data_IF_411322835576
#
_entry.id   IF_411322835576
#
_cell.length_a   1.000
_cell.length_b   1.000
_cell.length_c   1.000
_cell.angle_alpha   90.00
_cell.angle_beta   90.00
_cell.angle_gamma   90.00
#
_symmetry.space_group_name_H-M   'P 1'
#
loop_
_entity.id
_entity.type
_entity.pdbx_description
1 polymer ?
#
# COMPACT_ATOMS: atom_id res chain seq x y z
N UNK A 1 22.96 1.11 -23.48
CA UNK A 1 22.67 3.01 -23.86
C UNK A 1 22.07 3.41 -25.36
N UNK A 2 23.30 3.45 -26.48
CA UNK A 2 23.08 3.69 -27.82
C UNK A 2 21.81 2.76 -28.65
N UNK A 3 21.87 1.15 -28.25
CA UNK A 3 20.86 0.19 -29.14
C UNK A 3 19.38 0.84 -28.43
N UNK A 4 19.04 1.30 -27.39
CA UNK A 4 18.09 1.73 -26.92
C UNK A 4 17.47 3.46 -27.62
N UNK A 5 18.64 3.74 -27.56
CA UNK A 5 18.44 5.29 -28.05
C UNK A 5 17.93 4.93 -29.55
N UNK A 6 18.78 4.05 -30.02
CA UNK A 6 18.31 3.41 -32.08
C UNK A 6 16.77 3.30 -32.12
N UNK A 7 16.77 2.06 -30.74
CA UNK A 7 15.50 1.15 -30.87
C UNK A 7 14.19 2.80 -30.89
N UNK A 8 14.38 3.29 -29.66
CA UNK A 8 12.94 4.92 -29.55
C UNK A 8 12.57 5.66 -30.40
N UNK A 9 14.30 5.77 -31.16
CA UNK A 9 14.05 6.58 -32.49
C UNK A 9 13.44 6.15 -33.90
N UNK A 10 13.57 5.02 -34.02
CA UNK A 10 13.04 3.98 -34.57
C UNK A 10 11.60 3.70 -34.78
N UNK A 11 11.63 3.80 -33.13
CA UNK A 11 9.77 3.24 -32.70
C UNK A 11 9.00 4.34 -33.19
N UNK A 12 9.71 5.95 -33.32
CA UNK A 12 9.19 6.50 -33.19
C UNK A 12 9.10 7.33 -34.86
N UNK A 13 9.53 6.83 -35.77
CA UNK A 13 9.89 6.51 -37.08
C UNK A 13 8.62 5.85 -37.98
N UNK A 14 8.03 5.02 -37.05
CA UNK A 14 7.63 3.57 -37.41
C UNK A 14 8.35 2.59 -38.10
N UNK A 15 9.81 2.74 -37.79
CA UNK A 15 10.37 1.58 -38.28
C UNK A 15 10.97 0.85 -37.16
N UNK A 16 9.99 -0.11 -36.50
CA UNK A 16 10.59 -0.55 -35.34
C UNK A 16 10.34 -2.17 -35.79
N UNK A 17 11.85 -2.62 -35.38
CA UNK A 17 12.26 -4.01 -35.69
C UNK A 17 11.48 -5.29 -34.65
N UNK A 18 10.75 -5.10 -34.45
CA UNK A 18 9.91 -6.14 -33.55
C UNK A 18 10.48 -6.58 -32.21
N UNK A 19 11.92 -6.01 -32.15
CA UNK A 19 12.39 -6.62 -30.74
C UNK A 19 11.86 -5.68 -29.60
N UNK A 20 11.75 -6.23 -28.39
CA UNK A 20 10.94 -5.68 -27.44
C UNK A 20 12.74 -5.24 -26.76
N UNK A 21 12.60 -3.71 -26.25
CA UNK A 21 13.74 -3.93 -25.43
C UNK A 21 14.05 -4.19 -24.44
N UNK A 22 14.84 -4.81 -23.81
CA UNK A 22 15.50 -5.04 -22.19
C UNK A 22 15.25 -3.90 -20.93
N UNK A 23 14.03 -4.49 -20.26
CA UNK A 23 13.73 -3.74 -19.50
C UNK A 23 14.14 -3.54 -17.86
N UNK A 24 15.62 -3.11 -17.90
CA UNK A 24 16.22 -3.16 -17.10
C UNK A 24 16.67 -1.50 -17.61
N UNK A 25 16.97 -1.48 -19.19
CA UNK A 25 17.44 -0.76 -19.64
C UNK A 25 15.97 0.13 -20.41
N UNK A 26 15.14 -0.10 -20.42
CA UNK A 26 13.51 0.63 -20.27
C UNK A 26 13.70 1.42 -18.70
N UNK A 27 13.77 0.51 -18.20
CA UNK A 27 14.17 1.17 -16.09
C UNK A 27 14.99 2.54 -16.08
N UNK A 28 15.99 2.10 -16.43
CA UNK A 28 17.10 3.45 -16.91
C UNK A 28 16.85 4.52 -17.39
N UNK A 29 16.40 4.39 -18.68
CA UNK A 29 15.98 5.33 -19.21
C UNK A 29 14.70 6.72 -18.78
N UNK A 30 13.61 5.52 -18.89
CA UNK A 30 12.38 6.20 -18.27
C UNK A 30 11.97 6.20 -16.91
N UNK A 31 13.03 5.63 -15.89
CA UNK A 31 12.83 5.61 -14.66
C UNK A 31 11.75 4.45 -14.22
N UNK A 32 11.84 3.97 -13.15
CA UNK A 32 10.93 3.43 -12.48
C UNK A 32 9.87 4.17 -12.25
N UNK A 33 7.98 3.50 -12.34
CA UNK A 33 7.13 4.07 -11.72
C UNK A 33 7.02 4.81 -10.81
N UNK A 34 6.86 6.29 -10.91
CA UNK A 34 7.08 6.97 -9.36
C UNK A 34 6.01 6.39 -8.82
N UNK A 35 6.55 5.95 -6.94
CA UNK A 35 5.95 5.51 -5.97
C UNK A 35 4.15 5.68 -5.97
N UNK A 36 3.92 7.03 -6.21
CA UNK A 36 2.59 7.77 -6.50
C UNK A 36 1.95 6.91 -7.27
N UNK A 37 2.68 6.76 -8.54
CA UNK A 37 1.73 5.95 -9.73
C UNK A 37 1.45 4.78 -9.21
N UNK A 38 2.65 3.98 -8.59
CA UNK A 38 1.94 2.17 -8.10
C UNK A 38 1.34 2.59 -7.37
N UNK A 39 1.15 3.39 -6.28
CA UNK A 39 -0.17 3.92 -5.17
C UNK A 39 -1.01 4.03 -6.28
N UNK A 40 -1.59 4.68 -6.95
CA UNK A 40 -2.40 4.99 -7.55
C UNK A 40 -3.20 3.76 -8.17
N UNK A 41 -1.90 2.81 -8.63
CA UNK A 41 -2.27 1.36 -9.43
C UNK A 41 -2.85 0.70 -8.50
N UNK A 42 -2.46 0.57 -7.41
CA UNK A 42 -3.10 -0.86 -6.36
C UNK A 42 -4.25 0.03 -5.93
N UNK A 43 -4.31 1.05 -5.53
CA UNK A 43 -6.06 1.98 -5.31
C UNK A 43 -7.09 1.60 -6.44
N UNK A 44 -6.70 1.51 -7.28
CA UNK A 44 -7.39 1.15 -8.92
C UNK A 44 -7.68 -0.46 -8.93
N UNK A 45 -6.74 -1.93 -8.25
CA UNK A 45 -7.22 -2.62 -8.24
C UNK A 45 -8.01 -3.28 -7.11
N UNK A 46 -7.47 -2.54 -5.63
CA UNK A 46 -8.29 -2.77 -4.57
C UNK A 46 -9.85 -2.43 -4.99
N UNK A 47 -10.05 -1.01 -6.00
CA UNK A 47 -11.25 -1.01 -6.27
C UNK A 47 -11.71 -1.81 -7.22
N UNK A 48 -11.60 -2.68 -7.94
CA UNK A 48 -12.12 -3.49 -8.45
C UNK A 48 -12.25 -4.90 -8.29
N UNK A 49 -13.93 -4.20 -8.23
CA UNK A 49 -14.74 -5.77 -7.86
C UNK A 49 -14.11 -7.36 -9.11
N UNK A 50 -13.71 -7.11 -9.97
CA UNK A 50 -14.04 -7.97 -11.17
C UNK A 50 -11.94 -8.22 -11.02
N UNK A 51 -11.41 -7.54 -10.22
CA UNK A 51 -9.70 -7.88 -9.47
C UNK A 51 -10.25 -9.47 -8.79
N UNK A 52 -9.12 -10.18 -8.90
CA UNK A 52 -9.13 -11.83 -8.50
C UNK A 52 -8.20 -11.71 -7.42
N UNK A 53 -8.16 -12.18 -6.31
CA UNK A 53 -7.73 -12.37 -5.00
C UNK A 53 -6.40 -12.18 -5.21
N UNK A 54 -5.36 -12.51 -6.18
CA UNK A 54 -3.82 -12.55 -6.46
C UNK A 54 -4.16 -11.64 -6.92
N UNK A 55 -4.25 -10.46 -7.64
CA UNK A 55 -4.04 -9.40 -7.76
C UNK A 55 -4.36 -8.17 -6.69
N UNK A 56 -5.48 -8.43 -5.95
CA UNK A 56 -5.30 -7.53 -5.01
C UNK A 56 -4.66 -7.77 -3.88
N UNK A 57 -4.15 -8.76 -3.58
CA UNK A 57 -2.70 -9.46 -2.94
C UNK A 57 -1.45 -8.97 -3.39
N UNK A 58 -1.26 -9.10 -4.57
CA UNK A 58 -0.14 -8.16 -5.30
C UNK A 58 -0.05 -6.71 -5.18
N UNK A 59 -1.43 -6.02 -5.06
CA UNK A 59 -1.52 -4.60 -4.91
C UNK A 59 -1.32 -4.31 -4.11
N UNK A 60 -2.10 -4.97 -2.45
CA UNK A 60 -1.21 -4.64 -0.78
C UNK A 60 0.01 -5.10 -0.88
N UNK A 61 0.29 -6.06 -1.52
CA UNK A 61 2.26 -5.90 -1.19
C UNK A 61 2.70 -4.78 -1.59
N UNK A 62 2.83 -4.43 -2.48
CA UNK A 62 3.09 -3.21 -3.89
C UNK A 62 2.62 -2.11 -2.42
N UNK A 63 1.65 -1.56 -2.40
CA UNK A 63 1.21 -0.71 -1.45
C UNK A 63 1.69 -0.92 0.26
N UNK A 64 2.00 -1.70 0.66
CA UNK A 64 2.72 -2.33 1.60
C UNK A 64 4.24 -1.49 1.55
N UNK A 65 4.47 -2.71 0.86
CA UNK A 65 6.33 -2.13 0.71
C UNK A 65 6.41 -0.30 0.72
N UNK A 66 5.86 0.42 -0.21
CA UNK A 66 5.71 1.79 -0.58
C UNK A 66 5.29 2.73 0.83
N UNK A 67 4.09 1.89 1.55
CA UNK A 67 3.98 2.67 2.91
C UNK A 67 5.25 2.88 4.08
N UNK A 68 5.71 1.85 3.85
CA UNK A 68 6.73 2.24 4.89
C UNK A 68 7.83 3.46 4.94
N UNK A 69 7.87 3.79 3.61
CA UNK A 69 7.84 4.99 3.65
C UNK A 69 7.19 6.51 4.04
N UNK A 70 7.85 7.06 4.79
CA UNK A 70 7.04 8.23 5.60
C UNK A 70 6.20 9.28 4.73
N UNK A 71 7.24 9.24 3.39
CA UNK A 71 6.33 10.75 2.18
C UNK A 71 5.57 9.80 1.75
N UNK A 72 5.37 8.19 1.43
CA UNK A 72 4.10 7.87 0.73
C UNK A 72 3.60 7.32 1.78
N UNK A 73 3.77 7.08 2.48
CA UNK A 73 2.25 6.95 3.72
C UNK A 73 1.63 7.77 3.82
N UNK A 74 2.25 8.86 3.67
CA UNK A 74 1.46 10.57 3.80
C UNK A 74 0.77 10.89 2.66
N UNK A 75 1.00 9.95 1.79
CA UNK A 75 0.47 10.38 -0.14
C UNK A 75 -1.02 9.96 0.17
N UNK A 76 -1.19 8.69 1.25
CA UNK A 76 -2.59 8.31 1.67
C UNK A 76 -3.72 8.97 1.27
N UNK A 77 -3.59 10.12 2.24
CA UNK A 77 -4.75 11.29 2.10
C UNK A 77 -5.05 11.81 0.59
N UNK A 78 -3.73 12.28 -0.13
CA UNK A 78 -4.38 12.86 -1.00
C UNK A 78 -4.95 11.91 -2.29
N UNK A 79 -4.17 10.68 -1.78
CA UNK A 79 -4.34 9.79 -3.06
C UNK A 79 -6.06 8.95 -2.64
N UNK A 80 -6.51 9.62 -1.45
CA UNK A 80 -8.25 8.72 -1.05
C UNK A 80 -7.83 7.25 -0.72
N UNK A 81 -6.80 6.76 -0.57
CA UNK A 81 -6.55 5.45 -0.48
C UNK A 81 -6.86 5.00 1.17
N UNK A 82 -6.87 5.56 1.85
CA UNK A 82 -7.72 4.84 3.73
C UNK A 82 -8.42 4.35 3.87
N UNK A 83 -9.65 5.40 2.59
CA UNK A 83 -11.07 4.22 2.47
C UNK A 83 -10.99 2.91 2.06
N UNK A 84 -10.42 2.97 0.98
CA UNK A 84 -9.83 1.74 -0.37
C UNK A 84 -9.00 0.66 0.34
N UNK A 85 -8.41 0.83 1.72
CA UNK A 85 -7.54 -0.17 2.33
C UNK A 85 -8.43 -0.64 3.73
N UNK A 86 -9.16 0.43 4.39
CA UNK A 86 -9.79 0.05 5.71
C UNK A 86 -11.13 -0.77 5.41
N UNK A 87 -11.42 -0.42 4.42
CA UNK A 87 -12.96 -1.48 3.87
C UNK A 87 -12.40 -3.13 3.83
N UNK A 88 -11.11 -3.54 3.90
CA UNK A 88 -10.72 -4.55 3.53
C UNK A 88 -10.26 -5.41 5.16
N UNK A 89 -10.37 -4.63 5.59
CA UNK A 89 -10.21 -5.75 7.34
C UNK A 89 -11.56 -6.19 7.64
N UNK A 90 -13.20 -6.09 7.07
CA UNK A 90 -14.08 -6.84 6.90
C UNK A 90 -13.98 -7.54 5.63
N UNK A 91 -13.19 -7.81 5.07
CA UNK A 91 -13.16 -8.97 3.60
C UNK A 91 -13.29 -10.40 4.09
N UNK A 92 -13.56 -11.10 3.25
CA UNK A 92 -14.04 -12.54 3.49
C UNK A 92 -12.83 -13.45 3.64
N UNK A 93 -11.79 -13.11 2.99
CA UNK A 93 -10.13 -13.16 2.90
C UNK A 93 -9.51 -13.20 3.92
N UNK A 94 -9.22 -14.11 4.57
CA UNK A 94 -8.30 -13.38 5.72
C UNK A 94 -6.91 -12.72 5.16
N UNK A 95 -6.18 -13.11 3.92
CA UNK A 95 -5.20 -12.56 3.85
C UNK A 95 -5.31 -11.24 3.56
N UNK A 96 -6.45 -10.59 2.72
CA UNK A 96 -6.85 -9.57 2.73
C UNK A 96 -7.20 -8.61 3.82
N UNK A 97 -7.75 -8.74 4.74
CA UNK A 97 -7.52 -8.63 6.26
C UNK A 97 -5.76 -8.62 6.70
N UNK A 98 -5.88 -9.46 6.37
CA UNK A 98 -4.17 -9.21 7.18
C UNK A 98 -3.07 -8.32 6.08
N UNK A 99 -3.44 -7.95 4.95
CA UNK A 99 -2.77 -6.53 4.47
C UNK A 99 -3.09 -5.78 4.46
N UNK A 100 -4.62 -5.52 5.27
CA UNK A 100 -5.30 -3.95 5.51
C UNK A 100 -4.40 -4.12 6.55
N UNK A 101 -4.27 -4.61 7.13
CA UNK A 101 -3.86 -3.75 8.88
C UNK A 101 -2.42 -4.24 9.05
N UNK A 102 -1.58 -5.04 8.10
CA UNK A 102 -0.16 -4.44 7.87
C UNK A 102 0.17 -3.23 7.00
N UNK A 103 -0.56 -2.93 6.28
CA UNK A 103 -0.34 -1.05 5.54
C UNK A 103 -1.08 -0.74 6.33
N UNK A 104 -2.21 -0.66 7.30
CA UNK A 104 -2.38 0.57 8.43
C UNK A 104 -1.20 0.94 9.27
N UNK A 105 -0.68 -0.84 9.91
CA UNK A 105 0.77 -0.34 10.76
C UNK A 105 1.57 0.06 10.15
N UNK A 106 2.15 -0.21 8.76
CA UNK A 106 3.21 0.21 8.32
C UNK A 106 3.05 1.82 8.45
N UNK A 107 2.03 1.94 7.46
CA UNK A 107 1.78 3.40 7.20
C UNK A 107 1.50 4.67 8.42
N UNK A 108 1.30 4.16 9.96
CA UNK A 108 1.47 4.64 11.32
C UNK A 108 2.36 4.79 11.54
N UNK A 109 2.95 4.01 11.74
CA UNK A 109 4.20 3.52 12.49
C UNK A 109 5.17 4.76 12.66
N UNK A 110 5.56 5.36 14.08
CA UNK A 110 6.04 6.53 13.94
C UNK A 110 5.99 7.75 13.00
N UNK A 111 4.69 7.97 12.58
CA UNK A 111 4.19 9.19 11.74
C UNK A 111 2.60 9.62 12.62
N UNK A 112 2.80 10.48 13.01
CA UNK A 112 2.01 11.35 13.66
C UNK A 112 0.89 11.60 12.39
N UNK A 113 1.44 12.51 11.58
CA UNK A 113 0.55 12.57 10.54
C UNK A 113 -0.62 11.87 10.03
N UNK A 114 -0.39 10.39 9.95
CA UNK A 114 -1.19 9.32 9.52
C UNK A 114 -1.99 8.82 10.77
N UNK A 115 -1.31 8.64 11.89
CA UNK A 115 -1.87 8.27 12.73
C UNK A 115 -3.09 9.53 13.15
N UNK A 116 -2.94 10.62 13.23
CA UNK A 116 -4.15 12.14 13.66
C UNK A 116 -4.98 11.93 12.15
N UNK A 117 -4.38 11.07 10.81
CA UNK A 117 -5.73 10.64 9.88
C UNK A 117 -6.53 9.53 9.77
N UNK A 118 -5.62 8.56 10.55
CA UNK A 118 -6.21 7.41 11.12
C UNK A 118 -7.52 7.81 11.91
N UNK A 119 -6.84 8.67 13.06
CA UNK A 119 -8.07 9.12 14.42
C UNK A 119 -9.05 9.38 13.83
N UNK A 120 -9.42 9.91 13.11
CA UNK A 120 -10.77 10.47 11.97
C UNK A 120 -11.57 9.24 11.79
N UNK A 121 -11.33 8.16 11.49
CA UNK A 121 -11.70 6.97 11.27
C UNK A 121 -12.65 5.88 12.16
N UNK A 122 -14.01 6.77 12.77
CA UNK A 122 -14.45 6.16 13.85
C UNK A 122 -14.73 4.71 13.87
N UNK A 123 -14.62 4.28 14.46
CA UNK A 123 -14.60 2.60 15.46
C UNK A 123 -13.53 2.04 14.41
N UNK A 124 -12.27 2.19 13.85
CA UNK A 124 -10.75 2.18 13.59
C UNK A 124 -10.12 0.95 14.87
N UNK A 125 -10.26 1.40 15.61
CA UNK A 125 -9.77 1.05 16.91
C UNK A 125 -10.14 -0.46 17.37
N UNK A 126 -11.58 -0.29 17.38
CA UNK A 126 -12.33 -1.40 17.93
C UNK A 126 -12.79 -2.67 16.76
N UNK A 127 -12.17 -2.09 15.70
CA UNK A 127 -12.40 -3.15 14.45
C UNK A 127 -11.06 -3.76 14.41
N UNK A 128 -10.12 -3.02 14.87
CA UNK A 128 -8.91 -3.55 14.79
C UNK A 128 -8.74 -4.45 16.21
N UNK A 129 -9.10 -3.96 17.31
CA UNK A 129 -8.99 -4.99 18.63
C UNK A 129 -9.90 -6.40 18.32
N UNK A 130 -11.08 -6.51 17.72
CA UNK A 130 -12.30 -7.22 17.18
C UNK A 130 -11.16 -8.21 16.84
N UNK A 131 -10.26 -8.22 15.89
CA UNK A 131 -9.76 -8.94 14.57
C UNK A 131 -8.50 -9.65 15.62
N UNK A 132 -7.58 -8.76 16.19
CA UNK A 132 -6.47 -8.88 17.28
C UNK A 132 -7.00 -10.07 18.07
N UNK A 133 -8.40 -9.80 18.56
CA UNK A 133 -9.06 -11.01 19.46
C UNK A 133 -9.49 -12.47 19.18
N UNK A 134 -9.68 -12.01 17.53
CA UNK A 134 -9.77 -13.61 16.74
C UNK A 134 -8.43 -14.55 17.13
N UNK A 135 -8.59 -15.51 17.75
CA UNK A 135 -7.18 -16.31 17.91
C UNK A 135 -6.97 -17.66 16.70
N UNK A 136 -7.69 -18.22 16.04
CA UNK A 136 -8.27 -18.30 14.92
C UNK A 136 -7.22 -18.24 13.34
N UNK A 137 -7.73 -16.95 13.67
CA UNK A 137 -6.61 -16.43 11.92
C UNK A 137 -5.25 -15.55 12.79
N UNK A 138 -4.41 -16.42 13.39
CA UNK A 138 -2.98 -15.69 13.89
C UNK A 138 -2.29 -14.71 13.11
N UNK A 139 -2.39 -15.05 11.78
CA UNK A 139 -1.61 -13.58 11.05
C UNK A 139 -2.60 -12.67 11.15
N UNK A 140 -2.94 -12.38 10.77
CA UNK A 140 -4.26 -11.35 10.89
C UNK A 140 -4.29 -10.72 12.43
N UNK A 141 -4.51 -11.42 13.44
CA UNK A 141 -4.12 -11.03 14.89
C UNK A 141 -2.95 -10.14 15.20
N UNK A 142 -1.64 -10.82 14.02
CA UNK A 142 -0.17 -10.19 14.81
C UNK A 142 -0.51 -8.64 14.03
N UNK A 143 -0.94 -9.19 12.65
CA UNK A 143 -1.12 -7.44 12.01
C UNK A 143 -1.70 -6.71 13.20
N UNK A 144 -3.49 -6.82 13.03
CA UNK A 144 -4.11 -6.11 14.09
C UNK A 144 -3.41 -5.79 15.10
N UNK A 145 -2.40 -6.26 16.27
CA UNK A 145 -1.71 -6.12 17.17
C UNK A 145 -1.10 -4.91 17.13
N UNK A 146 -0.24 -5.67 15.81
CA UNK A 146 1.46 -4.28 15.65
C UNK A 146 0.30 -3.46 15.22
N UNK A 147 -0.33 -2.95 14.29
CA UNK A 147 -1.31 -1.37 13.64
C UNK A 147 -1.67 -1.29 15.04
N UNK A 148 -2.30 -1.02 15.78
CA UNK A 148 -2.41 -0.87 17.49
C UNK A 148 -1.56 -1.03 17.60
N UNK A 149 -0.41 -1.24 17.79
CA UNK A 149 0.70 -0.63 18.92
C UNK A 149 1.71 0.63 18.13
N UNK A 150 0.99 -0.19 16.71
CA UNK A 150 1.82 1.39 15.85
C UNK A 150 0.71 2.69 15.98
N UNK A 151 -0.23 2.70 16.34
CA UNK A 151 -0.94 3.59 16.30
C UNK A 151 -0.82 4.63 17.65
N UNK A 152 -0.53 3.03 18.59
CA UNK A 152 -1.03 4.08 20.15
C UNK A 152 0.91 4.31 20.27
N UNK A 153 1.70 3.73 19.37
CA UNK A 153 3.45 4.18 19.95
C UNK A 153 3.45 5.59 19.59
N UNK A 154 4.48 5.90 20.15
CA UNK A 154 5.37 7.58 19.95
C UNK A 154 4.57 8.57 19.29
N UNK A 155 2.88 8.42 19.75
CA UNK A 155 2.17 9.93 19.70
C UNK A 155 2.24 10.35 21.41
N UNK A 156 2.81 11.63 21.37
CA UNK A 156 3.48 12.45 22.48
C UNK A 156 2.45 12.72 23.69
N UNK A 157 1.16 12.85 22.82
CA UNK A 157 0.06 13.21 23.30
C UNK A 157 -0.50 12.27 24.40
N UNK A 158 -0.46 11.21 24.20
CA UNK A 158 -1.02 10.09 24.88
C UNK A 158 -0.01 9.38 26.07
N UNK A 159 1.27 9.76 26.09
CA UNK A 159 1.96 9.27 27.44
C UNK A 159 1.25 9.84 28.75
N UNK A 160 0.54 10.85 28.83
CA UNK A 160 -0.07 11.15 29.70
C UNK A 160 -1.41 10.66 30.09
N UNK A 161 -1.74 9.11 29.75
CA UNK A 161 -2.84 8.33 29.89
C UNK A 161 -1.93 7.13 30.78
N UNK A 162 -0.98 6.99 30.91
CA UNK A 162 -0.34 6.17 31.89
C UNK A 162 0.47 7.05 32.79
#
# INVERSE_FOLDING_TARGET
MEKLLKWSLNASNGQADGTTPDPELIAQLFGSPDDTEIMKRAGIVLQNESSSLEEKEAAFDDLQMLVEQVDNANNMVPLGLWPVVLQYLDATEASLRRYAAWVVASAVQNNDKAQEELAKYEEIMKRLLVLAADLKETDVSRMCLLAISSLIGNCESEYSLF
#
